data_IF_261855261768
#
_entry.id   IF_261855261768
#
_cell.length_a   1.000
_cell.length_b   1.000
_cell.length_c   1.000
_cell.angle_alpha   90.00
_cell.angle_beta   90.00
_cell.angle_gamma   90.00
#
_symmetry.space_group_name_H-M   'P 1'
#
loop_
_entity.id
_entity.type
_entity.pdbx_description
1 polymer ?
#
# COMPACT_ATOMS: atom_id res chain seq x y z
N UNK A 1 -24.60 -4.34 15.32
CA UNK A 1 -23.39 -4.22 14.34
C UNK A 1 -23.78 -4.08 12.86
N UNK A 2 -23.49 -2.94 12.22
CA UNK A 2 -23.96 -2.90 11.06
C UNK A 2 -23.42 -3.76 9.46
N UNK A 3 -23.96 -4.47 8.41
CA UNK A 3 -23.59 -5.10 7.40
C UNK A 3 -22.34 -5.03 7.35
N UNK A 4 -21.84 -2.89 7.52
CA UNK A 4 -20.38 -2.85 6.41
C UNK A 4 -19.67 -3.15 7.88
N UNK A 5 -19.66 -2.90 9.22
CA UNK A 5 -18.83 -3.02 10.17
C UNK A 5 -18.33 -4.55 10.36
N UNK A 6 -19.75 -5.58 9.83
CA UNK A 6 -19.45 -7.15 10.09
C UNK A 6 -18.08 -7.52 8.49
N UNK A 7 -18.37 -6.68 7.71
CA UNK A 7 -17.76 -6.91 6.10
C UNK A 7 -16.14 -6.63 6.28
N UNK A 8 -15.95 -5.14 7.21
CA UNK A 8 -14.81 -4.86 7.61
C UNK A 8 -14.30 -6.05 8.91
N UNK A 9 -14.86 -5.94 9.56
CA UNK A 9 -14.35 -7.11 10.58
C UNK A 9 -13.44 -8.39 9.85
N UNK A 10 -14.20 -9.20 8.98
CA UNK A 10 -13.86 -10.48 8.52
C UNK A 10 -12.44 -9.78 7.45
N UNK A 11 -12.65 -8.76 7.03
CA UNK A 11 -10.78 -8.11 6.28
C UNK A 11 -10.12 -8.42 6.86
N UNK A 12 -10.28 -8.03 8.13
CA UNK A 12 -9.43 -7.51 9.38
C UNK A 12 -8.77 -8.91 9.43
N UNK A 13 -9.77 -9.54 9.94
CA UNK A 13 -9.57 -11.12 10.49
C UNK A 13 -8.34 -12.20 9.45
N UNK A 14 -9.14 -11.88 7.65
CA UNK A 14 -8.58 -12.27 6.67
C UNK A 14 -6.71 -11.91 6.47
N UNK A 15 -6.63 -10.42 6.83
CA UNK A 15 -5.77 -9.66 6.49
C UNK A 15 -4.21 -10.51 7.45
N UNK A 16 -4.91 -10.61 9.06
CA UNK A 16 -4.26 -11.24 9.45
C UNK A 16 -3.50 -12.57 9.40
N UNK A 17 -4.52 -13.82 8.96
CA UNK A 17 -4.29 -14.88 8.40
C UNK A 17 -3.64 -14.42 6.99
N UNK A 18 -3.96 -14.06 6.34
CA UNK A 18 -2.57 -14.22 4.96
C UNK A 18 -1.43 -13.09 5.19
N UNK A 19 -1.14 -12.65 6.64
CA UNK A 19 -0.17 -12.20 7.33
C UNK A 19 0.76 -13.37 8.07
N UNK A 20 -0.01 -14.33 8.51
CA UNK A 20 0.87 -15.54 9.10
C UNK A 20 1.31 -16.32 8.01
N UNK A 21 0.02 -16.70 7.37
CA UNK A 21 0.02 -18.19 6.92
C UNK A 21 0.38 -18.15 5.51
N UNK A 22 0.09 -16.78 4.40
CA UNK A 22 0.82 -16.22 3.31
C UNK A 22 -0.86 -16.58 2.38
N UNK A 23 -1.19 -16.11 0.84
CA UNK A 23 -2.28 -16.49 0.41
C UNK A 23 -2.69 -18.29 0.17
N UNK A 24 -1.93 -18.69 -0.03
CA UNK A 24 -1.82 -20.28 0.07
C UNK A 24 -2.62 -20.75 1.26
N UNK A 25 -2.01 -20.50 2.50
CA UNK A 25 -2.92 -21.04 3.37
C UNK A 25 -3.52 -20.58 4.01
N UNK A 26 -4.46 -19.47 3.46
CA UNK A 26 -5.53 -19.09 4.06
C UNK A 26 -6.88 -19.84 3.74
N UNK A 27 -7.71 -19.81 4.60
CA UNK A 27 -8.78 -20.59 5.02
C UNK A 27 -10.06 -20.13 5.47
N UNK A 28 -10.79 -20.11 4.15
CA UNK A 28 -12.59 -19.29 5.32
C UNK A 28 -12.99 -20.01 6.40
N UNK A 29 -12.70 -20.73 6.35
CA UNK A 29 -13.12 -21.94 7.54
C UNK A 29 -12.43 -21.48 9.04
N UNK A 30 -11.27 -21.18 8.88
CA UNK A 30 -10.53 -20.66 9.74
C UNK A 30 -10.80 -19.19 10.31
N UNK A 31 -11.07 -18.46 8.89
CA UNK A 31 -11.73 -17.06 9.16
C UNK A 31 -12.60 -16.65 9.67
N UNK A 32 -13.86 -17.70 9.42
CA UNK A 32 -15.19 -17.81 9.47
C UNK A 32 -15.05 -17.76 11.63
N UNK A 33 -13.98 -18.59 12.04
CA UNK A 33 -14.08 -18.89 12.93
C UNK A 33 -13.39 -18.08 13.66
N UNK A 34 -12.23 -17.27 13.77
CA UNK A 34 -11.69 -16.50 14.29
C UNK A 34 -12.48 -14.73 14.23
N UNK A 35 -13.13 -14.68 13.24
CA UNK A 35 -14.30 -13.58 13.04
C UNK A 35 -15.18 -13.87 13.97
N UNK A 36 -15.59 -14.94 14.59
CA UNK A 36 -16.81 -15.26 15.34
C UNK A 36 -18.21 -15.10 14.30
N UNK A 37 -17.93 -15.22 12.99
CA UNK A 37 -18.99 -15.44 11.94
C UNK A 37 -19.44 -17.35 11.24
N UNK A 38 -20.84 -17.45 11.03
CA UNK A 38 -20.86 -18.79 10.53
C UNK A 38 -20.27 -18.82 9.26
N UNK A 39 -20.00 -19.92 8.75
CA UNK A 39 -19.28 -20.10 7.36
C UNK A 39 -20.10 -20.14 6.20
N UNK A 40 -21.35 -19.96 6.14
CA UNK A 40 -22.89 -19.77 5.40
C UNK A 40 -22.47 -17.99 5.54
N UNK A 41 -22.40 -17.11 6.45
CA UNK A 41 -22.35 -16.22 6.26
C UNK A 41 -20.77 -15.13 5.58
N UNK A 42 -20.01 -15.46 5.84
CA UNK A 42 -18.44 -15.13 5.09
C UNK A 42 -19.12 -15.38 3.65
N UNK A 43 -19.46 -16.75 2.96
CA UNK A 43 -19.75 -16.51 1.84
C UNK A 43 -20.82 -16.41 0.91
N UNK A 44 -21.48 -15.37 1.94
CA UNK A 44 -22.63 -13.91 1.47
C UNK A 44 -22.22 -13.18 1.18
N UNK A 45 -20.86 -12.74 1.78
CA UNK A 45 -19.94 -11.58 1.56
C UNK A 45 -19.34 -11.52 0.72
N UNK A 46 -18.42 -12.60 0.77
CA UNK A 46 -17.29 -12.98 -0.36
C UNK A 46 -17.52 -14.59 -0.50
N UNK A 47 -18.11 -14.38 -2.51
CA UNK A 47 -18.26 -15.60 -2.60
C UNK A 47 -17.15 -16.85 -3.09
N UNK A 48 -16.49 -16.78 -2.74
CA UNK A 48 -15.02 -17.62 -2.64
C UNK A 48 -13.33 -16.74 -2.01
N UNK A 49 -12.51 -17.60 -2.15
CA UNK A 49 -11.69 -17.42 -1.45
C UNK A 49 -10.47 -15.97 -1.41
N UNK A 50 -10.74 -15.96 -3.08
CA UNK A 50 -10.43 -14.63 -3.81
C UNK A 50 -10.86 -13.58 -3.72
N UNK A 51 -11.98 -13.61 -3.85
CA UNK A 51 -12.93 -12.36 -3.42
C UNK A 51 -12.82 -11.58 -2.10
N UNK A 52 -12.05 -12.25 -1.33
CA UNK A 52 -11.98 -12.04 0.31
C UNK A 52 -10.58 -11.70 0.28
N UNK A 53 -9.67 -12.57 -0.66
CA UNK A 53 -8.31 -11.71 -0.82
C UNK A 53 -8.19 -10.20 -1.21
N UNK A 54 -9.11 -10.42 -2.33
CA UNK A 54 -9.02 -8.82 -3.16
C UNK A 54 -9.66 -7.97 -2.34
N UNK A 55 -10.48 -8.21 -1.31
CA UNK A 55 -11.04 -7.61 -0.57
C UNK A 55 -10.16 -6.16 0.69
N UNK A 56 -8.98 -7.62 1.14
CA UNK A 56 -7.95 -7.21 2.25
C UNK A 56 -7.09 -6.83 1.25
N UNK A 57 -6.48 -6.79 -0.09
CA UNK A 57 -6.00 -6.05 -0.83
C UNK A 57 -6.65 -4.46 -1.12
N UNK A 58 -7.55 -4.35 -0.90
CA UNK A 58 -8.56 -2.49 -0.90
C UNK A 58 -8.13 -2.27 0.30
N UNK A 59 -8.72 -3.01 1.09
CA UNK A 59 -8.55 -2.38 2.85
C UNK A 59 -7.03 -2.10 2.81
N UNK A 60 -5.87 -3.42 2.58
CA UNK A 60 -4.42 -2.75 3.21
C UNK A 60 -4.25 -1.70 1.79
N UNK A 61 -4.38 -1.49 0.87
CA UNK A 61 -4.27 -0.31 0.00
C UNK A 61 -4.76 0.92 0.46
N UNK A 62 -6.59 0.99 0.98
CA UNK A 62 -6.50 2.46 1.87
C UNK A 62 -5.89 2.80 3.01
N UNK A 63 -5.45 1.78 3.98
CA UNK A 63 -4.62 1.89 4.97
C UNK A 63 -3.37 2.60 4.52
N UNK A 64 -3.15 2.43 3.59
CA UNK A 64 -1.35 2.81 2.89
C UNK A 64 -1.47 4.64 2.62
N UNK A 65 -2.59 4.30 1.71
CA UNK A 65 -3.18 5.98 1.35
C UNK A 65 -3.50 6.69 2.25
N UNK A 66 -3.76 6.21 3.45
CA UNK A 66 -4.10 7.01 4.78
C UNK A 66 -3.22 7.53 5.24
N UNK A 67 -2.21 6.50 5.52
CA UNK A 67 -0.83 6.71 6.36
C UNK A 67 -0.13 7.37 5.10
N UNK A 68 0.11 7.53 4.22
CA UNK A 68 0.90 8.55 3.27
C UNK A 68 -0.01 9.66 2.71
N UNK A 69 -1.07 9.75 3.50
CA UNK A 69 -1.38 11.29 2.99
C UNK A 69 -0.91 12.60 3.66
N UNK A 70 -0.83 13.60 2.79
CA UNK A 70 -0.10 14.73 3.36
C UNK A 70 -0.82 15.73 4.27
N UNK A 71 0.35 15.96 5.11
CA UNK A 71 -0.07 17.19 6.18
C UNK A 71 0.09 18.43 5.62
N UNK A 72 -0.99 19.43 6.07
CA UNK A 72 -0.49 20.66 5.41
C UNK A 72 0.18 21.55 6.11
N UNK A 73 0.27 21.27 7.00
CA UNK A 73 0.78 21.57 8.11
C UNK A 73 2.45 21.25 8.25
N UNK A 74 3.04 20.66 7.39
CA UNK A 74 4.29 20.38 7.41
C UNK A 74 5.10 21.12 5.92
N UNK A 75 5.77 20.63 6.07
CA UNK A 75 7.15 21.27 4.70
C UNK A 75 7.13 20.08 3.54
N UNK A 76 7.20 20.61 2.58
CA UNK A 76 7.38 19.16 1.53
C UNK A 76 8.40 18.42 1.70
N UNK A 77 9.80 18.78 2.42
CA UNK A 77 10.58 17.53 2.27
C UNK A 77 9.53 16.77 3.59
N UNK A 78 9.09 17.54 4.83
CA UNK A 78 9.14 16.44 6.17
C UNK A 78 7.52 15.62 5.89
N UNK A 79 6.54 16.24 4.35
CA UNK A 79 6.04 15.05 3.88
C UNK A 79 6.63 14.40 2.73
N UNK A 80 7.46 14.33 2.21
CA UNK A 80 8.03 13.27 1.84
C UNK A 80 8.61 12.48 2.74
N UNK A 81 9.15 12.82 3.73
CA UNK A 81 10.37 12.07 4.69
C UNK A 81 8.99 10.76 5.48
N UNK A 82 7.80 11.63 6.12
CA UNK A 82 6.60 10.98 6.85
C UNK A 82 6.20 10.16 6.01
N UNK A 83 6.61 10.55 4.21
CA UNK A 83 5.19 9.66 3.75
C UNK A 83 5.99 8.33 2.75
N UNK A 84 7.66 8.31 3.13
CA UNK A 84 8.42 7.33 2.84
C UNK A 84 8.38 6.83 4.00
N UNK A 85 8.94 7.35 4.65
CA UNK A 85 8.85 6.52 6.61
C UNK A 85 7.67 5.40 6.56
N UNK A 86 6.28 6.32 6.33
CA UNK A 86 4.98 6.00 6.40
C UNK A 86 5.07 3.99 5.89
N UNK A 87 5.25 4.64 4.16
CA UNK A 87 5.38 3.54 3.04
C UNK A 87 6.43 2.21 3.38
N UNK A 88 7.60 2.15 4.15
CA UNK A 88 8.38 1.38 4.65
C UNK A 88 8.15 0.42 6.10
N UNK A 89 7.21 1.33 6.88
CA UNK A 89 6.45 0.89 7.85
C UNK A 89 5.53 -0.32 7.40
N UNK A 90 4.61 0.10 6.50
CA UNK A 90 3.77 -0.54 6.11
C UNK A 90 4.31 -1.66 5.09
N UNK A 91 5.23 -2.06 4.09
CA UNK A 91 6.09 -3.37 3.42
C UNK A 91 6.44 -4.11 5.13
N UNK A 92 7.21 -3.53 6.21
CA UNK A 92 7.95 -4.29 6.79
C UNK A 92 7.12 -4.75 7.76
N UNK A 93 6.02 -4.07 8.19
CA UNK A 93 4.90 -4.50 9.26
C UNK A 93 4.05 -5.77 8.27
N UNK A 94 4.00 -5.82 6.75
CA UNK A 94 2.93 -6.74 6.13
C UNK A 94 3.84 -7.49 5.14
N UNK A 95 3.53 -8.53 6.17
CA UNK A 95 4.02 -10.00 5.57
C UNK A 95 4.37 -10.19 4.75
N UNK A 96 5.00 -11.20 4.27
CA UNK A 96 4.66 -12.04 3.36
C UNK A 96 3.89 -12.26 1.64
N UNK A 97 2.58 -12.65 2.87
CA UNK A 97 1.67 -12.49 2.02
C UNK A 97 0.52 -11.65 1.38
N UNK A 98 0.69 -10.52 1.94
CA UNK A 98 0.21 -9.30 1.85
C UNK A 98 1.20 -8.43 0.69
N UNK A 99 2.50 -8.77 0.72
CA UNK A 99 3.50 -8.12 -0.75
C UNK A 99 3.38 -9.47 -1.45
N UNK A 100 3.16 -10.29 -1.44
CA UNK A 100 3.25 -11.45 -2.50
C UNK A 100 1.48 -10.84 -3.43
N UNK A 101 0.35 -10.81 -2.91
CA UNK A 101 -0.67 -10.44 -3.55
C UNK A 101 -0.06 -8.68 -4.68
N UNK A 102 0.08 -8.26 -3.92
CA UNK A 102 0.86 -6.95 -4.58
C UNK A 102 1.61 -6.84 -5.75
N UNK A 103 2.65 -7.73 -5.68
CA UNK A 103 3.47 -8.08 -6.41
C UNK A 103 2.93 -9.16 -7.68
N UNK A 104 1.92 -10.08 -7.30
CA UNK A 104 1.29 -10.77 -7.92
C UNK A 104 0.74 -10.54 -9.54
N UNK A 105 1.76 -9.95 -10.49
CA UNK A 105 1.87 -9.67 -11.99
C UNK A 105 0.02 -10.10 -12.63
N UNK A 106 0.13 -11.46 -12.16
CA UNK A 106 -1.17 -12.12 -12.43
C UNK A 106 -2.52 -11.83 -11.69
N UNK A 107 -2.62 -10.80 -10.94
CA UNK A 107 -4.01 -10.48 -10.38
C UNK A 107 -4.24 -9.79 -11.06
N UNK A 108 -5.39 -9.28 -11.57
CA UNK A 108 -6.00 -7.79 -12.36
C UNK A 108 -6.14 -6.94 -11.25
N UNK A 109 -6.85 -7.79 -9.34
CA UNK A 109 -7.14 -6.34 -8.75
C UNK A 109 -5.81 -5.51 -8.21
N UNK A 110 -4.80 -6.27 -8.00
CA UNK A 110 -3.83 -5.96 -7.57
C UNK A 110 -2.89 -4.80 -8.31
N UNK A 111 -3.14 -5.14 -9.69
CA UNK A 111 -2.26 -4.22 -10.63
C UNK A 111 -3.46 -2.95 -10.82
N UNK A 112 -4.56 -3.37 -10.83
CA UNK A 112 -5.64 -1.84 -11.09
C UNK A 112 -5.64 -1.02 -9.63
N UNK A 113 -5.16 -2.06 -8.64
CA UNK A 113 -4.72 -0.91 -6.90
C UNK A 113 -3.51 -0.04 -7.01
N UNK A 114 -2.58 -0.83 -7.65
CA UNK A 114 -1.40 -0.46 -7.60
C UNK A 114 -1.20 0.92 -8.60
N UNK A 115 -1.48 0.49 -9.96
CA UNK A 115 -2.13 1.87 -11.08
C UNK A 115 -2.52 2.84 -10.16
N UNK A 116 -3.88 2.39 -9.49
CA UNK A 116 -4.49 3.57 -9.28
C UNK A 116 -4.09 4.69 -8.17
N UNK A 117 -2.94 3.50 -7.51
CA UNK A 117 -2.12 4.25 -5.80
C UNK A 117 -1.35 4.90 -6.68
N UNK A 118 -0.38 4.59 -7.70
CA UNK A 118 0.65 5.44 -8.49
C UNK A 118 0.11 6.55 -9.31
N UNK A 119 -1.09 7.36 -9.56
CA UNK A 119 -1.37 7.97 -9.99
C UNK A 119 -1.58 9.08 -8.91
N UNK A 120 -2.43 8.38 -7.85
CA UNK A 120 -2.97 9.13 -6.66
C UNK A 120 -1.59 9.99 -5.99
N UNK A 121 -0.78 8.70 -5.72
CA UNK A 121 0.60 9.05 -5.44
C UNK A 121 1.43 10.46 -5.86
N UNK A 122 1.41 10.18 -6.92
CA UNK A 122 2.00 11.32 -8.28
C UNK A 122 1.31 12.71 -7.84
N UNK A 123 0.20 12.41 -8.16
CA UNK A 123 -0.81 13.84 -7.70
C UNK A 123 -0.50 14.60 -6.47
N UNK A 124 -0.15 13.57 -5.39
CA UNK A 124 0.23 14.48 -4.06
C UNK A 124 1.31 14.90 -3.69
N UNK A 125 2.53 14.38 -4.96
CA UNK A 125 3.82 14.58 -4.65
C UNK A 125 3.51 16.06 -5.72
N UNK A 126 3.17 15.92 -7.01
CA UNK A 126 3.30 17.13 -7.30
C UNK A 126 2.29 18.50 -6.15
N UNK A 127 1.26 18.62 -5.69
CA UNK A 127 0.54 19.29 -4.57
C UNK A 127 1.81 19.98 -3.57
N UNK A 128 2.36 18.48 -3.03
CA UNK A 128 3.74 18.91 -1.71
C UNK A 128 4.12 20.18 -2.57
N UNK A 129 4.62 19.66 -3.77
CA UNK A 129 5.72 20.21 -3.97
C UNK A 129 5.51 21.63 -4.93
N UNK A 130 4.11 21.83 -4.65
CA UNK A 130 3.18 23.31 -5.27
C UNK A 130 4.03 22.81 -6.98
N UNK A 131 4.02 22.16 -7.28
CA UNK A 131 4.45 21.76 -8.90
C UNK A 131 2.95 21.82 -9.93
N UNK A 132 3.56 22.32 -11.03
CA UNK A 132 2.32 22.31 -12.05
C UNK A 132 2.25 20.88 -12.62
N UNK A 133 0.77 20.51 -12.74
CA UNK A 133 0.68 18.82 -13.20
C UNK A 133 1.06 18.95 -15.46
N UNK A 134 2.25 18.91 -15.08
CA UNK A 134 2.57 18.79 -16.72
C UNK A 134 2.89 17.20 -17.03
N UNK A 135 2.65 17.18 -18.47
CA UNK A 135 3.60 15.38 -18.86
C UNK A 135 4.52 14.94 -18.12
N UNK A 136 5.91 16.13 -18.08
CA UNK A 136 7.33 16.14 -17.66
C UNK A 136 7.18 15.32 -16.08
N UNK A 137 6.46 16.18 -15.48
CA UNK A 137 5.92 16.06 -13.80
C UNK A 137 5.45 14.99 -13.69
N UNK A 138 4.38 14.42 -14.22
CA UNK A 138 3.55 13.13 -14.18
C UNK A 138 4.99 11.74 -14.11
N UNK A 139 5.60 12.39 -15.79
CA UNK A 139 6.66 11.44 -16.34
C UNK A 139 7.86 10.81 -15.02
N UNK A 140 8.17 12.20 -14.17
CA UNK A 140 9.32 11.82 -13.17
C UNK A 140 8.70 11.55 -11.99
N UNK A 141 7.30 12.06 -11.74
CA UNK A 141 6.75 11.07 -10.31
C UNK A 141 6.10 9.66 -10.54
N UNK A 142 5.54 9.11 -11.53
CA UNK A 142 5.01 7.99 -11.86
C UNK A 142 6.32 7.04 -12.11
N UNK A 143 7.73 7.84 -12.46
CA UNK A 143 9.00 7.23 -13.07
C UNK A 143 9.77 6.98 -11.51
N UNK A 144 9.70 7.59 -10.78
CA UNK A 144 9.84 7.28 -9.05
C UNK A 144 8.98 6.76 -8.29
N UNK A 145 8.35 6.19 -8.29
CA UNK A 145 7.20 5.42 -7.31
C UNK A 145 7.79 3.65 -7.35
N UNK A 146 8.20 3.23 -8.67
CA UNK A 146 8.76 1.86 -8.81
C UNK A 146 10.07 1.88 -7.88
N UNK A 147 10.76 3.00 -8.12
CA UNK A 147 12.01 2.97 -7.05
C UNK A 147 11.47 2.96 -5.64
N UNK A 148 10.68 3.40 -5.33
CA UNK A 148 10.64 3.53 -3.72
C UNK A 148 10.00 1.63 -3.86
N UNK A 149 9.37 0.79 -4.22
CA UNK A 149 8.84 -0.26 -4.08
C UNK A 149 9.95 -0.78 -3.96
N UNK A 150 11.27 -0.83 -5.06
CA UNK A 150 12.19 -1.77 -5.34
C UNK A 150 13.26 -1.26 -4.04
N UNK A 151 12.86 -0.40 -3.25
CA UNK A 151 13.82 0.67 -2.50
C UNK A 151 13.74 -0.13 -0.96
N UNK A 152 11.76 0.14 -0.91
CA UNK A 152 11.22 -1.06 0.32
C UNK A 152 11.08 -1.81 0.62
N UNK A 153 11.38 -2.83 -0.92
CA UNK A 153 11.54 -4.01 -0.72
C UNK A 153 12.89 -4.45 -0.13
N UNK A 154 13.87 -4.04 -0.70
CA UNK A 154 15.18 -3.83 -0.22
C UNK A 154 15.55 -3.70 1.61
N UNK A 155 15.05 -2.63 1.91
CA UNK A 155 14.91 -2.39 2.85
C UNK A 155 14.66 -3.73 4.54
N UNK A 156 13.04 -4.14 3.87
CA UNK A 156 13.02 -5.58 4.32
C UNK A 156 14.16 -6.96 3.94
N UNK A 157 14.44 -7.01 3.50
CA UNK A 157 15.97 -8.13 3.69
C UNK A 157 17.22 -7.00 3.77
N UNK A 158 17.35 -6.33 4.75
CA UNK A 158 18.17 -6.06 5.32
C UNK A 158 19.24 -4.59 4.99
N UNK A 159 18.75 -3.87 4.00
CA UNK A 159 19.46 -2.76 3.71
C UNK A 159 18.78 -1.47 4.48
N UNK A 160 19.96 -0.62 4.87
CA UNK A 160 19.78 0.42 5.56
C UNK A 160 18.50 1.55 5.78
N UNK A 161 17.86 1.32 6.09
CA UNK A 161 16.58 2.52 5.93
C UNK A 161 16.61 3.82 5.77
N UNK A 162 17.33 4.34 6.68
CA UNK A 162 18.12 5.82 6.47
C UNK A 162 18.56 6.45 4.73
N UNK A 163 19.12 5.37 4.31
CA UNK A 163 19.95 5.45 2.90
C UNK A 163 18.92 5.08 2.47
N UNK A 164 18.24 4.55 1.90
CA UNK A 164 17.19 4.19 1.06
C UNK A 164 16.10 5.49 1.01
N UNK A 165 15.38 6.26 2.54
CA UNK A 165 14.83 7.15 2.48
C UNK A 165 15.34 8.28 1.72
N UNK A 166 16.77 8.56 2.05
CA UNK A 166 18.00 9.80 1.23
C UNK A 166 18.15 9.25 0.11
N UNK A 167 18.36 8.16 -0.67
CA UNK A 167 17.88 7.89 -2.10
C UNK A 167 17.09 8.16 -2.86
N UNK A 168 15.58 7.48 -2.18
CA UNK A 168 14.35 8.45 -2.70
C UNK A 168 14.24 9.60 -2.83
N UNK A 169 14.56 10.50 -1.87
CA UNK A 169 14.13 12.12 -2.04
C UNK A 169 15.02 12.50 -2.78
N UNK A 170 16.52 12.04 -2.63
CA UNK A 170 17.65 12.51 -3.64
C UNK A 170 17.09 12.42 -5.45
N UNK A 171 17.07 11.08 -5.28
CA UNK A 171 16.56 10.96 -6.86
C UNK A 171 15.01 12.00 -7.34
N UNK A 172 13.83 11.78 -6.26
CA UNK A 172 12.95 12.72 -7.14
C UNK A 172 13.25 13.74 -7.15
N UNK A 173 14.15 14.53 -6.45
CA UNK A 173 14.48 16.30 -6.78
C UNK A 173 15.24 16.46 -7.86
N UNK A 174 16.02 15.41 -8.08
CA UNK A 174 17.10 15.36 -9.72
C UNK A 174 15.99 15.11 -10.50
N UNK A 175 14.85 14.03 -10.59
CA UNK A 175 13.61 13.68 -11.51
C UNK A 175 13.14 15.14 -11.74
N UNK A 176 12.93 15.95 -10.89
CA UNK A 176 11.64 16.93 -10.90
C UNK A 176 12.72 18.34 -10.92
N UNK A 177 13.87 18.36 -11.02
CA UNK A 177 14.50 19.10 -11.35
C UNK A 177 14.83 20.39 -9.95
N UNK A 178 14.08 20.02 -9.03
CA UNK A 178 13.97 20.78 -7.86
C UNK A 178 14.69 20.72 -6.71
N UNK A 179 14.85 21.87 -6.07
CA UNK A 179 15.70 22.06 -4.75
C UNK A 179 14.64 21.68 -3.11
N UNK A 180 14.56 20.96 -3.01
CA UNK A 180 13.96 21.01 -1.50
C UNK A 180 14.40 21.80 -0.64
N UNK A 181 13.91 23.07 -0.32
CA UNK A 181 14.28 24.34 0.52
C UNK A 181 13.94 23.74 1.47
#
# INVERSE_FOLDING_TARGET
MEPADRQEQIVRVAATHLSRDGAAGVSMSSIAKDAGVTRALIYRYFPGKQALLDAVLRHESERLLAATEPDPKLSARDNLHRSLNAYLDFFSASSGGVRELYTASANPVARELVEANHELQATRILQVLELDDTPRHRLAAGGWLPLVEFTGRRVVEGAPRDDAVDLCITALVALLGQDLA
#
